data_IF_276829042920
#
_entry.id   IF_276829042920
#
_cell.length_a   1.000
_cell.length_b   1.000
_cell.length_c   1.000
_cell.angle_alpha   90.00
_cell.angle_beta   90.00
_cell.angle_gamma   90.00
#
_symmetry.space_group_name_H-M   'P 1'
#
loop_
_entity.id
_entity.type
_entity.pdbx_description
1 polymer ?
#
# COMPACT_ATOMS: atom_id res chain seq x y z
N UNK A 1 5.10 -14.77 10.38
CA UNK A 1 3.44 -14.87 9.50
C UNK A 1 4.21 -14.49 8.40
N UNK A 2 4.12 -15.89 7.43
CA UNK A 2 4.31 -15.54 6.12
C UNK A 2 3.11 -14.70 5.19
N UNK A 3 3.70 -13.50 4.43
CA UNK A 3 2.84 -12.33 4.04
C UNK A 3 2.16 -13.27 2.94
N UNK A 4 0.79 -13.49 2.76
CA UNK A 4 0.04 -14.45 2.13
C UNK A 4 -0.25 -13.75 0.82
N UNK A 5 -0.09 -11.91 0.89
CA UNK A 5 -0.53 -11.08 -0.25
C UNK A 5 0.76 -10.67 -1.02
N UNK A 6 2.10 -10.48 -0.17
CA UNK A 6 3.17 -10.71 -1.17
C UNK A 6 3.24 -11.90 -1.93
N UNK A 7 3.41 -13.31 -1.20
CA UNK A 7 3.42 -13.95 -2.04
C UNK A 7 2.45 -14.49 -3.34
N UNK A 8 1.21 -13.76 -3.17
CA UNK A 8 0.36 -13.68 -4.05
C UNK A 8 0.78 -13.00 -5.29
N UNK A 9 1.49 -11.68 -5.07
CA UNK A 9 1.94 -10.75 -6.15
C UNK A 9 3.28 -11.32 -6.61
N UNK A 10 4.02 -11.92 -6.29
CA UNK A 10 4.89 -12.94 -6.81
C UNK A 10 5.06 -14.19 -7.12
N UNK A 11 3.80 -15.07 -6.64
CA UNK A 11 3.38 -16.27 -7.36
C UNK A 11 2.87 -15.52 -9.25
N UNK A 12 1.85 -14.22 -9.53
CA UNK A 12 1.25 -13.98 -10.43
C UNK A 12 2.66 -13.14 -11.50
N UNK A 13 3.17 -12.44 -11.37
CA UNK A 13 4.60 -12.13 -11.41
C UNK A 13 6.00 -12.87 -11.96
N UNK A 14 5.74 -14.30 -11.67
CA UNK A 14 6.35 -15.11 -12.33
C UNK A 14 5.92 -16.06 -13.33
N UNK A 15 4.95 -16.30 -13.12
CA UNK A 15 4.08 -17.24 -14.10
C UNK A 15 3.90 -16.87 -15.72
N UNK A 16 4.50 -15.40 -15.94
CA UNK A 16 4.10 -14.99 -17.28
C UNK A 16 5.29 -14.76 -18.12
N UNK A 17 6.63 -15.31 -17.80
CA UNK A 17 7.87 -14.95 -18.20
C UNK A 17 8.34 -15.88 -19.41
N UNK A 18 7.89 -14.68 -20.29
CA UNK A 18 8.71 -15.26 -21.95
C UNK A 18 9.00 -13.59 -22.56
N UNK A 19 10.33 -13.53 -22.78
CA UNK A 19 10.88 -12.34 -23.78
C UNK A 19 11.04 -11.02 -22.60
N UNK A 20 12.48 -10.68 -22.85
CA UNK A 20 12.92 -10.14 -21.64
C UNK A 20 13.46 -8.59 -21.64
N UNK A 21 13.09 -7.80 -23.12
CA UNK A 21 13.46 -6.03 -23.22
C UNK A 21 11.92 -5.77 -23.19
N UNK A 22 11.11 -6.16 -23.37
CA UNK A 22 9.36 -5.47 -23.34
C UNK A 22 9.89 -5.58 -21.85
N UNK A 23 9.93 -6.84 -21.09
CA UNK A 23 9.45 -6.97 -19.44
C UNK A 23 9.97 -5.77 -19.08
N UNK A 24 11.25 -5.70 -19.25
CA UNK A 24 11.91 -4.52 -18.48
C UNK A 24 11.12 -3.20 -18.43
N UNK A 25 10.85 -2.69 -19.88
CA UNK A 25 10.21 -1.72 -20.09
C UNK A 25 8.90 -1.60 -19.50
N UNK A 26 7.96 -2.85 -19.80
CA UNK A 26 6.61 -3.07 -19.06
C UNK A 26 6.79 -2.48 -17.47
N UNK A 27 7.43 -2.88 -16.98
CA UNK A 27 7.87 -3.55 -15.32
C UNK A 27 8.22 -1.94 -15.00
N UNK A 28 9.45 -1.42 -15.42
CA UNK A 28 9.40 0.34 -15.17
C UNK A 28 7.98 1.07 -15.30
N UNK A 29 7.39 0.97 -16.59
CA UNK A 29 6.12 1.54 -16.47
C UNK A 29 5.27 1.66 -15.88
N UNK A 30 4.98 0.05 -15.33
CA UNK A 30 3.99 -0.31 -13.98
C UNK A 30 4.29 0.07 -12.62
N UNK A 31 6.07 0.09 -13.08
CA UNK A 31 6.23 0.96 -11.42
C UNK A 31 5.71 2.67 -11.43
N UNK A 32 6.35 2.97 -12.23
CA UNK A 32 5.55 4.30 -12.05
C UNK A 32 4.20 4.98 -12.44
N UNK A 33 3.05 4.15 -12.58
CA UNK A 33 1.56 4.04 -12.88
C UNK A 33 1.28 3.90 -11.16
N UNK A 34 2.03 2.49 -10.18
CA UNK A 34 2.17 2.05 -8.98
C UNK A 34 2.61 3.35 -8.24
N UNK A 35 3.24 3.45 -8.31
CA UNK A 35 3.63 5.29 -7.59
C UNK A 35 2.94 6.39 -7.92
N UNK A 36 2.36 7.02 -9.24
CA UNK A 36 1.75 8.08 -9.38
C UNK A 36 0.02 7.59 -8.50
N UNK A 37 -0.31 5.92 -8.65
CA UNK A 37 -1.80 5.68 -8.05
C UNK A 37 -1.85 5.78 -6.71
N UNK A 38 -0.42 5.89 -5.37
CA UNK A 38 -0.40 5.68 -4.41
C UNK A 38 -0.34 7.21 -4.05
N UNK A 39 0.35 8.13 -5.33
CA UNK A 39 0.40 9.26 -4.96
C UNK A 39 -0.95 9.90 -4.88
N UNK A 40 -1.90 9.78 -5.89
CA UNK A 40 -3.40 9.94 -5.61
C UNK A 40 -3.91 9.75 -4.49
N UNK A 41 -3.83 8.34 -3.95
CA UNK A 41 -4.23 7.96 -3.05
C UNK A 41 -4.46 8.86 -1.98
N UNK A 42 -2.91 9.09 -1.57
CA UNK A 42 -2.45 9.77 -0.57
C UNK A 42 -3.06 10.91 -0.03
N UNK A 43 -3.11 11.73 -1.47
CA UNK A 43 -3.96 12.85 -1.54
C UNK A 43 -5.18 12.96 -0.74
N UNK A 44 -6.01 11.46 -0.45
CA UNK A 44 -7.26 11.44 -0.29
C UNK A 44 -6.95 11.15 1.34
N UNK A 45 -5.80 11.51 1.67
CA UNK A 45 -5.84 10.36 3.39
C UNK A 45 -6.17 12.23 4.13
N UNK A 46 -6.74 11.98 5.14
CA UNK A 46 -6.52 12.64 6.20
C UNK A 46 -5.15 13.06 7.06
N UNK A 47 -4.81 13.95 7.45
CA UNK A 47 -3.39 14.09 8.17
C UNK A 47 -2.92 13.38 9.12
N UNK A 48 -3.84 12.86 9.79
CA UNK A 48 -3.56 11.30 10.98
C UNK A 48 -3.24 10.16 10.28
N UNK A 49 -4.38 10.16 8.68
CA UNK A 49 -4.09 8.83 8.06
C UNK A 49 -2.99 8.72 6.62
N UNK A 50 -2.09 9.87 6.74
CA UNK A 50 -0.89 9.88 6.24
C UNK A 50 -0.02 9.81 6.82
N UNK A 51 0.52 9.93 8.65
CA UNK A 51 1.29 9.50 8.99
C UNK A 51 1.35 8.05 9.64
N UNK A 52 -0.23 7.31 9.69
CA UNK A 52 -0.51 6.08 9.74
C UNK A 52 0.02 5.15 8.63
N UNK A 53 -0.72 5.86 7.69
CA UNK A 53 -0.66 5.02 6.20
C UNK A 53 0.87 5.15 5.47
N UNK A 54 2.00 5.99 5.79
CA UNK A 54 3.30 5.97 5.88
C UNK A 54 4.06 5.03 6.55
N UNK A 55 3.70 5.05 7.72
CA UNK A 55 4.41 3.64 8.94
C UNK A 55 3.71 2.60 8.43
N UNK A 56 2.75 2.52 7.98
CA UNK A 56 2.17 1.02 7.55
C UNK A 56 2.89 0.87 5.78
N UNK A 57 3.11 1.42 5.25
CA UNK A 57 3.11 1.30 3.81
C UNK A 57 5.05 0.75 4.06
N UNK A 58 5.76 1.46 5.09
CA UNK A 58 6.73 1.13 5.27
C UNK A 58 7.05 -0.26 6.02
N UNK A 59 6.18 -0.64 6.54
CA UNK A 59 6.22 -2.27 7.14
C UNK A 59 5.81 -2.09 8.63
N UNK A 60 5.42 -1.36 9.10
CA UNK A 60 5.58 -0.99 10.27
C UNK A 60 4.28 -1.79 10.86
N UNK A 61 3.78 -2.63 11.72
CA UNK A 61 2.73 -2.86 12.38
C UNK A 61 2.09 -1.82 12.74
N UNK A 62 0.50 -2.13 13.40
CA UNK A 62 -0.12 -1.20 14.26
C UNK A 62 0.13 -1.18 15.55
N UNK A 63 0.50 -2.39 16.49
CA UNK A 63 1.35 -2.40 17.67
C UNK A 63 2.70 -1.06 17.65
N UNK A 64 3.23 -1.19 16.68
CA UNK A 64 4.73 -0.31 16.49
C UNK A 64 4.15 0.95 15.70
N UNK A 65 3.24 1.21 15.07
CA UNK A 65 3.06 2.64 14.67
C UNK A 65 2.11 3.39 16.00
N UNK A 66 1.42 3.26 16.87
CA UNK A 66 0.88 3.85 18.23
C UNK A 66 1.94 4.31 19.15
N UNK A 67 3.10 3.41 19.27
CA UNK A 67 4.17 3.76 20.07
C UNK A 67 4.93 4.95 19.25
N UNK A 68 5.68 5.18 17.97
CA UNK A 68 5.97 5.60 17.12
C UNK A 68 5.33 6.81 17.09
N UNK A 69 3.84 7.01 16.81
CA UNK A 69 3.35 8.24 16.91
C UNK A 69 2.96 8.42 18.42
N UNK A 70 3.00 7.89 19.37
CA UNK A 70 2.70 8.52 20.93
C UNK A 70 1.12 8.75 21.01
N UNK A 71 0.04 7.68 20.32
CA UNK A 71 -1.19 7.62 20.01
C UNK A 71 -1.62 6.83 20.95
N UNK A 72 -3.48 6.92 21.15
CA UNK A 72 -3.59 5.51 21.58
C UNK A 72 -3.79 4.47 20.14
N UNK A 73 -4.15 2.89 20.67
CA UNK A 73 -4.08 1.93 19.93
C UNK A 73 -5.37 2.35 19.35
N UNK A 74 -6.20 2.61 19.53
CA UNK A 74 -7.76 2.59 19.22
C UNK A 74 -7.87 3.62 18.09
N UNK A 75 -6.73 5.14 18.39
CA UNK A 75 -7.04 6.03 17.00
C UNK A 75 -6.02 5.39 15.84
N UNK A 76 -5.40 4.74 16.14
CA UNK A 76 -4.45 4.17 15.07
C UNK A 76 -5.36 2.95 14.40
N UNK A 77 -6.06 2.28 14.91
CA UNK A 77 -6.68 1.41 13.97
C UNK A 77 -7.91 1.90 13.38
N UNK A 78 -8.58 2.94 13.91
CA UNK A 78 -9.39 3.36 13.74
C UNK A 78 -9.27 4.46 12.35
N UNK A 79 -7.90 5.01 12.13
CA UNK A 79 -7.37 5.08 10.97
C UNK A 79 -6.99 4.21 10.05
N UNK A 80 -6.56 3.20 10.31
CA UNK A 80 -6.61 2.05 9.51
C UNK A 80 -7.53 1.55 9.19
N UNK A 81 -9.13 1.36 9.68
CA UNK A 81 -10.02 1.04 9.00
C UNK A 81 -10.49 1.88 8.20
N UNK A 82 -10.77 3.08 8.19
CA UNK A 82 -10.91 4.74 7.61
C UNK A 82 -9.93 4.47 6.06
N UNK A 83 -8.71 4.08 6.29
CA UNK A 83 -7.71 3.64 5.22
C UNK A 83 -7.81 2.65 4.08
N UNK A 84 -8.34 1.79 5.06
CA UNK A 84 -8.70 0.41 4.30
C UNK A 84 -10.26 0.70 3.59
N UNK A 85 -11.31 1.99 3.95
CA UNK A 85 -12.32 1.87 3.28
C UNK A 85 -12.23 2.82 2.26
N UNK A 86 -11.02 3.94 2.13
CA UNK A 86 -10.97 4.68 1.27
C UNK A 86 -10.16 4.04 0.20
N UNK A 87 -9.64 2.81 0.51
CA UNK A 87 -8.99 2.07 -0.62
C UNK A 87 -9.71 1.32 -1.39
N UNK A 88 -10.38 0.83 -0.87
CA UNK A 88 -11.80 0.14 -1.54
C UNK A 88 -12.80 1.07 -2.77
N UNK A 89 -12.92 2.26 -1.73
CA UNK A 89 -13.68 3.21 -2.92
C UNK A 89 -12.51 3.84 -3.96
N UNK A 90 -11.23 4.25 -3.77
CA UNK A 90 -10.29 4.39 -4.59
C UNK A 90 -10.27 3.54 -5.61
N UNK A 91 -10.57 2.30 -5.57
CA UNK A 91 -10.45 1.37 -6.52
C UNK A 91 -11.51 1.43 -7.27
N UNK A 92 -12.92 1.51 -6.64
CA UNK A 92 -14.61 1.19 -7.61
C UNK A 92 -14.25 2.70 -8.68
N UNK A 93 -13.89 3.70 -8.12
CA UNK A 93 -14.22 5.11 -8.75
C UNK A 93 -12.71 5.17 -9.67
N UNK A 94 -11.67 4.72 -9.88
CA UNK A 94 -10.98 4.41 -11.01
C UNK A 94 -10.51 3.25 -11.76
#
# INVERSE_FOLDING_TARGET
MRNRVLNYYVKLANDNVTNNEEYFSTKIARFDEQKQVIKLFYQRLSPLEKEVFRLWYAGENIYNIHQLLALDYWQVDNAMQRIMQKTKDFYKNN
#
